data_IF_433913517870
#
_entry.id   IF_433913517870
#
_cell.length_a   1.000
_cell.length_b   1.000
_cell.length_c   1.000
_cell.angle_alpha   90.00
_cell.angle_beta   90.00
_cell.angle_gamma   90.00
#
_symmetry.space_group_name_H-M   'P 1'
#
loop_
_entity.id
_entity.type
_entity.pdbx_description
1 polymer ?
#
# COMPACT_ATOMS: atom_id res chain seq x y z
N UNK A 1 -17.08 -17.63 6.35
CA UNK A 1 -15.60 -17.06 7.19
C UNK A 1 -15.35 -17.29 6.39
N UNK A 2 -14.34 -18.21 5.66
CA UNK A 2 -13.48 -18.56 4.43
C UNK A 2 -13.96 -16.70 3.51
N UNK A 3 -15.22 -16.35 2.98
CA UNK A 3 -15.06 -15.14 2.28
C UNK A 3 -14.83 -13.75 2.83
N UNK A 4 -14.92 -14.01 4.22
CA UNK A 4 -14.60 -12.20 5.14
C UNK A 4 -12.85 -12.38 4.89
N UNK A 5 -12.07 -13.61 5.28
CA UNK A 5 -10.65 -13.71 5.43
C UNK A 5 -9.59 -13.50 3.67
N UNK A 6 -10.90 -14.02 2.57
CA UNK A 6 -10.34 -13.96 1.54
C UNK A 6 -10.62 -11.87 1.07
N UNK A 7 -12.01 -11.93 1.49
CA UNK A 7 -11.88 -10.35 0.77
C UNK A 7 -10.53 -9.33 1.58
N UNK A 8 -10.68 -9.70 2.86
CA UNK A 8 -9.26 -9.06 3.53
C UNK A 8 -8.24 -9.22 3.20
N UNK A 9 -7.61 -10.13 2.60
CA UNK A 9 -6.67 -10.92 1.82
C UNK A 9 -6.34 -9.67 0.40
N UNK A 10 -7.59 -9.57 -0.16
CA UNK A 10 -7.54 -8.75 -0.91
C UNK A 10 -7.54 -7.53 -1.24
N UNK A 11 -7.69 -7.04 -0.08
CA UNK A 11 -7.73 -5.48 0.88
C UNK A 11 -6.33 -5.41 1.10
N UNK A 12 -5.51 -6.23 1.77
CA UNK A 12 -4.72 -6.17 1.95
C UNK A 12 -3.88 -6.30 0.87
N UNK A 13 -3.71 -7.28 -0.60
CA UNK A 13 -3.06 -6.76 -1.68
C UNK A 13 -3.61 -5.78 -2.44
N UNK A 14 -4.36 -4.85 -2.54
CA UNK A 14 -4.62 -3.47 -2.82
C UNK A 14 -3.51 -2.23 -1.88
N UNK A 15 -3.65 -2.33 -0.29
CA UNK A 15 -3.15 -1.42 -0.38
C UNK A 15 -1.64 -1.77 -0.37
N UNK A 16 -0.89 -2.91 -0.47
CA UNK A 16 0.25 -3.01 -0.48
C UNK A 16 0.91 -2.75 -1.71
N UNK A 17 -0.15 -2.51 -3.02
CA UNK A 17 0.63 -1.91 -4.41
C UNK A 17 0.84 -0.12 -4.04
N UNK A 18 -0.29 -0.08 -3.69
CA UNK A 18 -0.11 1.45 -3.24
C UNK A 18 -0.59 2.52 -4.91
N UNK A 19 0.52 3.03 -5.21
CA UNK A 19 -0.21 3.46 -6.29
C UNK A 19 -0.22 2.90 -7.59
N UNK A 20 -0.05 1.67 -7.67
CA UNK A 20 -0.03 0.26 -8.72
C UNK A 20 1.28 0.26 -9.08
N UNK A 21 1.45 -1.12 -9.88
CA UNK A 21 2.49 -1.30 -10.73
C UNK A 21 2.99 -0.43 -11.34
N UNK A 22 2.56 0.46 -12.15
CA UNK A 22 3.64 1.50 -12.68
C UNK A 22 4.12 2.04 -12.34
N UNK A 23 3.58 2.38 -11.34
CA UNK A 23 4.07 3.78 -10.32
C UNK A 23 5.51 3.00 -9.62
N UNK A 24 5.00 1.82 -9.25
CA UNK A 24 6.55 0.86 -8.54
C UNK A 24 7.22 0.68 -9.52
N UNK A 25 7.32 0.79 -10.72
CA UNK A 25 8.09 0.73 -11.87
C UNK A 25 8.70 2.02 -12.25
N UNK A 26 7.87 2.46 -12.03
CA UNK A 26 8.35 3.99 -12.30
C UNK A 26 9.42 4.75 -11.16
N UNK A 27 9.20 4.01 -9.88
CA UNK A 27 10.45 4.43 -8.40
C UNK A 27 11.88 4.02 -9.24
N UNK A 28 11.43 2.13 -9.45
CA UNK A 28 12.79 1.49 -9.46
C UNK A 28 13.32 1.85 -10.93
N UNK A 29 12.60 2.76 -11.65
CA UNK A 29 13.46 3.09 -12.72
C UNK A 29 13.98 4.50 -12.38
N UNK A 30 13.83 5.27 -11.85
CA UNK A 30 14.80 6.09 -11.00
C UNK A 30 15.79 5.96 -9.85
N UNK A 31 15.94 4.87 -9.54
CA UNK A 31 17.00 4.07 -8.90
C UNK A 31 16.25 4.31 -7.37
N UNK A 32 15.57 4.36 -6.52
CA UNK A 32 14.65 4.22 -5.95
C UNK A 32 13.60 3.53 -5.60
N UNK A 33 13.72 3.07 -4.25
CA UNK A 33 13.20 2.19 -3.28
C UNK A 33 11.55 2.07 -2.89
N UNK A 34 10.54 1.66 -2.96
CA UNK A 34 8.91 1.81 -2.70
C UNK A 34 9.33 1.89 -1.13
N UNK A 35 8.25 2.96 -0.59
CA UNK A 35 8.46 3.06 1.03
C UNK A 35 8.54 1.62 1.93
N UNK A 36 7.47 0.50 1.16
CA UNK A 36 7.85 -0.90 1.60
C UNK A 36 9.02 -1.23 1.79
N UNK A 37 9.59 -1.50 0.66
CA UNK A 37 11.15 -2.10 0.68
C UNK A 37 12.02 -1.14 1.25
N UNK A 38 11.95 0.36 1.78
CA UNK A 38 12.69 1.09 2.43
C UNK A 38 12.43 0.46 3.91
N UNK A 39 11.22 0.13 4.23
CA UNK A 39 10.95 -0.60 5.83
C UNK A 39 11.86 -1.45 6.11
N UNK A 40 11.40 -2.59 4.74
CA UNK A 40 12.13 -4.23 5.08
C UNK A 40 13.70 -3.66 5.12
N UNK A 41 14.26 -2.86 4.60
CA UNK A 41 16.25 -3.04 4.65
C UNK A 41 16.55 -2.17 6.18
N UNK A 42 15.44 -1.36 6.76
CA UNK A 42 15.79 -1.16 7.73
C UNK A 42 15.91 -1.51 9.15
N UNK A 43 14.44 -2.43 9.33
CA UNK A 43 14.13 -3.35 10.63
C UNK A 43 14.51 -4.65 10.08
N UNK A 44 14.88 -4.73 11.43
CA UNK A 44 14.83 -6.34 11.49
C UNK A 44 13.98 -7.11 10.91
N UNK A 45 14.02 -8.41 10.28
CA UNK A 45 13.73 -9.05 9.26
C UNK A 45 12.00 -9.81 9.80
N UNK A 46 11.21 -9.57 9.46
CA UNK A 46 9.84 -9.99 10.31
C UNK A 46 9.50 -9.13 11.73
N UNK A 47 10.01 -7.92 12.10
CA UNK A 47 9.56 -7.04 13.31
C UNK A 47 8.76 -5.86 13.39
N UNK A 48 7.94 -5.49 11.48
CA UNK A 48 7.64 -4.81 11.54
C UNK A 48 5.93 -4.99 11.75
N UNK A 49 4.93 -4.72 12.04
CA UNK A 49 3.83 -4.51 12.29
C UNK A 49 3.04 -2.84 12.26
N UNK A 50 2.27 -3.33 11.05
CA UNK A 50 1.63 -2.22 10.34
C UNK A 50 0.25 -1.58 11.47
N UNK A 51 0.63 -0.32 11.27
CA UNK A 51 -1.08 0.60 11.43
C UNK A 51 -1.69 0.92 10.48
N UNK A 52 -2.99 1.13 10.72
CA UNK A 52 -3.91 2.24 9.53
C UNK A 52 -3.70 1.59 8.40
N UNK A 53 -3.11 0.16 7.86
CA UNK A 53 -2.77 -0.06 6.61
C UNK A 53 -4.71 0.32 5.90
N UNK A 54 -5.61 0.64 6.23
CA UNK A 54 -6.92 0.85 5.71
C UNK A 54 -7.28 1.90 5.24
N UNK A 55 -6.22 3.34 5.82
CA UNK A 55 -6.99 4.38 6.28
C UNK A 55 -6.64 5.25 4.67
N UNK A 56 -7.99 5.83 4.23
CA UNK A 56 -8.53 6.32 3.59
C UNK A 56 -8.77 8.42 3.60
N UNK A 57 -8.56 8.69 2.78
CA UNK A 57 -8.85 9.85 2.75
C UNK A 57 -10.16 10.51 2.55
N UNK A 58 -10.55 11.72 3.90
CA UNK A 58 -11.71 12.05 3.57
C UNK A 58 -12.51 13.44 2.56
N UNK A 59 -11.67 13.72 2.03
CA UNK A 59 -11.50 15.31 1.14
C UNK A 59 -12.64 14.58 -0.12
N UNK A 60 -14.03 15.47 -0.47
CA UNK A 60 -13.96 15.84 -1.72
C UNK A 60 -13.96 16.77 -2.60
N UNK A 61 -12.88 17.50 -1.57
CA UNK A 61 -12.57 19.03 -3.11
C UNK A 61 -11.89 18.37 -4.22
N UNK A 62 -11.81 19.43 -4.96
CA UNK A 62 -11.30 19.21 -6.73
C UNK A 62 -11.60 17.62 -7.24
N UNK A 63 -12.51 16.88 -6.62
CA UNK A 63 -12.61 15.41 -7.05
C UNK A 63 -12.07 14.40 -6.85
N UNK A 64 -11.50 14.56 -5.61
CA UNK A 64 -10.56 13.44 -4.36
C UNK A 64 -11.75 12.35 -4.13
N UNK A 65 -12.96 12.74 -4.02
CA UNK A 65 -13.52 11.34 -3.73
C UNK A 65 -13.43 10.38 -4.45
N UNK A 66 -13.37 10.66 -5.88
CA UNK A 66 -12.91 9.96 -7.46
C UNK A 66 -12.08 8.75 -7.13
N UNK A 67 -10.85 9.25 -6.29
CA UNK A 67 -9.41 8.82 -5.79
C UNK A 67 -9.21 8.16 -4.58
N UNK A 68 -9.07 6.62 -4.59
CA UNK A 68 -8.68 5.54 -2.80
C UNK A 68 -7.45 5.75 -3.26
#
# INVERSE_FOLDING_TARGET
>A
MKDVLDTLEELRRGAKLGGGEKRIEAQHARGKLTARERIELLLDKGSFEEFDMFVEHRSVEFGMEKTK
#
